data_IF_364866917931
#
_entry.id   IF_364866917931
#
_cell.length_a   1.000
_cell.length_b   1.000
_cell.length_c   1.000
_cell.angle_alpha   90.00
_cell.angle_beta   90.00
_cell.angle_gamma   90.00
#
_symmetry.space_group_name_H-M   'P 1'
#
loop_
_entity.id
_entity.type
_entity.pdbx_description
1 polymer ?
#
# COMPACT_ATOMS: atom_id res chain seq x y z
N UNK A 1 1.88 23.83 -3.16
CA UNK A 1 1.39 22.42 -3.23
C UNK A 1 1.87 21.75 -2.89
N UNK A 2 2.02 20.81 -2.04
CA UNK A 2 2.62 19.76 -1.58
C UNK A 2 2.25 18.72 -2.42
N UNK A 3 2.74 18.09 -3.31
CA UNK A 3 2.69 17.02 -4.23
C UNK A 3 2.24 15.51 -3.34
N UNK A 4 1.47 14.91 -3.54
CA UNK A 4 1.17 13.89 -3.01
C UNK A 4 1.83 13.01 -3.59
N UNK A 5 2.63 11.84 -2.69
CA UNK A 5 3.67 11.31 -3.38
C UNK A 5 2.50 9.39 -3.69
N UNK A 6 2.29 9.62 -4.81
CA UNK A 6 1.51 8.28 -4.95
C UNK A 6 2.22 7.30 -5.42
N UNK A 7 2.03 5.64 -4.75
CA UNK A 7 2.84 4.99 -4.37
C UNK A 7 2.38 3.69 -4.62
N UNK A 8 2.41 2.79 -5.43
CA UNK A 8 2.26 1.27 -5.45
C UNK A 8 2.86 0.46 -4.76
N UNK A 9 2.28 -0.39 -4.33
CA UNK A 9 2.87 -1.36 -3.37
C UNK A 9 2.94 -2.48 -4.12
N UNK A 10 4.39 -3.55 -4.37
CA UNK A 10 4.57 -4.79 -5.30
C UNK A 10 5.08 -5.60 -3.84
N UNK A 11 4.18 -6.71 -3.85
CA UNK A 11 4.61 -7.86 -2.46
C UNK A 11 3.57 -6.81 -1.11
N UNK A 12 2.25 -7.56 -0.55
CA UNK A 12 1.41 -7.52 0.26
C UNK A 12 1.73 -8.30 1.40
N UNK A 13 2.94 -9.00 1.79
CA UNK A 13 3.46 -9.92 2.80
C UNK A 13 3.36 -8.88 3.99
N UNK A 14 4.01 -9.36 5.09
CA UNK A 14 4.29 -8.72 6.15
C UNK A 14 4.54 -7.37 6.42
N UNK A 15 5.93 -7.32 5.75
CA UNK A 15 6.77 -6.15 5.26
C UNK A 15 6.00 -5.35 4.60
N UNK A 16 5.08 -5.70 3.16
CA UNK A 16 4.18 -4.80 2.70
C UNK A 16 3.31 -4.22 2.97
N UNK A 17 2.45 -5.21 4.26
CA UNK A 17 1.25 -4.39 5.04
C UNK A 17 1.96 -3.41 6.60
N UNK A 18 2.76 -3.74 6.89
CA UNK A 18 3.76 -3.22 7.72
C UNK A 18 4.33 -1.56 6.94
N UNK A 19 4.67 -1.58 5.90
CA UNK A 19 4.76 -0.37 5.06
C UNK A 19 3.41 0.49 4.48
N UNK A 20 2.16 -0.46 4.33
CA UNK A 20 1.26 0.07 3.97
C UNK A 20 0.65 1.03 4.96
N UNK A 21 0.80 0.31 6.24
CA UNK A 21 0.05 0.93 7.67
C UNK A 21 0.88 2.61 7.68
N UNK A 22 2.13 2.31 7.78
CA UNK A 22 2.92 3.62 8.38
C UNK A 22 2.63 4.57 6.71
N UNK A 23 2.34 4.59 5.75
CA UNK A 23 2.35 5.20 4.75
C UNK A 23 1.03 6.02 4.97
N UNK A 24 -0.31 4.67 5.26
CA UNK A 24 -1.62 5.38 5.58
C UNK A 24 -1.68 6.21 6.90
N UNK A 25 -0.69 6.49 7.69
CA UNK A 25 -0.67 7.33 8.49
C UNK A 25 -0.08 8.56 8.22
N UNK A 26 0.21 8.88 6.88
CA UNK A 26 1.19 9.59 6.16
C UNK A 26 0.34 10.69 5.46
N UNK A 27 0.18 11.70 5.74
CA UNK A 27 -0.29 12.71 4.84
C UNK A 27 0.28 12.89 3.73
N UNK A 28 1.47 12.65 3.71
CA UNK A 28 2.74 12.92 2.38
C UNK A 28 2.23 11.84 1.55
N UNK A 29 1.88 10.99 1.66
CA UNK A 29 1.53 9.23 0.92
C UNK A 29 0.05 8.74 0.23
N UNK A 30 0.01 8.83 -0.98
CA UNK A 30 -1.17 8.20 -1.09
C UNK A 30 -1.00 6.57 -1.78
N UNK A 31 -1.17 6.17 -1.28
CA UNK A 31 -1.24 4.35 -2.01
C UNK A 31 -2.46 4.32 -2.85
N UNK A 32 -1.77 4.26 -4.50
CA UNK A 32 -2.73 4.60 -5.60
C UNK A 32 -3.05 2.71 -5.55
N UNK A 33 -2.46 1.92 -5.62
CA UNK A 33 -2.37 0.28 -5.60
C UNK A 33 -1.72 -0.38 -4.96
N UNK A 34 -1.87 -1.98 -4.87
CA UNK A 34 -1.06 -3.38 -4.11
C UNK A 34 -1.40 -4.29 -5.32
N UNK A 35 -0.06 -4.74 -5.63
CA UNK A 35 0.12 -6.25 -6.26
C UNK A 35 0.45 -7.15 -5.29
N UNK A 36 -0.15 -8.38 -5.75
CA UNK A 36 0.37 -9.47 -4.85
C UNK A 36 0.04 -10.64 -5.38
N UNK A 37 0.86 -11.75 -5.63
CA UNK A 37 0.45 -13.22 -6.12
C UNK A 37 -0.69 -13.93 -5.56
N UNK A 38 -0.58 -14.20 -4.39
CA UNK A 38 -1.57 -14.96 -3.11
C UNK A 38 -2.89 -14.40 -3.47
N UNK A 39 -3.32 -15.43 -3.79
CA UNK A 39 -5.20 -15.22 -4.18
C UNK A 39 -5.88 -15.12 -2.48
N UNK A 40 -5.32 -15.25 -1.24
CA UNK A 40 -6.04 -14.63 -0.53
C UNK A 40 -5.43 -13.47 -0.26
N UNK A 41 -4.84 -13.00 -0.66
CA UNK A 41 -4.38 -11.44 -0.86
C UNK A 41 -5.48 -10.74 -1.99
N UNK A 42 -5.57 -10.78 -3.13
CA UNK A 42 -6.08 -10.13 -4.40
C UNK A 42 -7.26 -10.52 -4.05
N UNK A 43 -7.74 -8.87 -4.47
CA UNK A 43 -9.30 -8.49 -4.48
C UNK A 43 -9.72 -8.14 -3.00
N UNK A 44 -8.64 -8.44 -1.74
CA UNK A 44 -8.61 -7.62 -0.79
C UNK A 44 -8.65 -6.35 -0.52
N UNK A 45 -9.09 -5.51 0.24
CA UNK A 45 -8.42 -4.40 0.62
C UNK A 45 -7.12 -4.32 0.91
N UNK A 46 -6.47 -3.21 1.36
CA UNK A 46 -4.57 -3.29 1.89
C UNK A 46 -4.60 -3.05 3.20
N UNK A 47 -6.50 -2.26 4.06
CA UNK A 47 -6.35 -1.61 4.98
C UNK A 47 -7.86 -1.98 6.00
#
# INVERSE_FOLDING_TARGET
MRDVIKVVLYGVGEIGRSIAKALLESRKYEIVGAIDVREEIVGRDLG
#
